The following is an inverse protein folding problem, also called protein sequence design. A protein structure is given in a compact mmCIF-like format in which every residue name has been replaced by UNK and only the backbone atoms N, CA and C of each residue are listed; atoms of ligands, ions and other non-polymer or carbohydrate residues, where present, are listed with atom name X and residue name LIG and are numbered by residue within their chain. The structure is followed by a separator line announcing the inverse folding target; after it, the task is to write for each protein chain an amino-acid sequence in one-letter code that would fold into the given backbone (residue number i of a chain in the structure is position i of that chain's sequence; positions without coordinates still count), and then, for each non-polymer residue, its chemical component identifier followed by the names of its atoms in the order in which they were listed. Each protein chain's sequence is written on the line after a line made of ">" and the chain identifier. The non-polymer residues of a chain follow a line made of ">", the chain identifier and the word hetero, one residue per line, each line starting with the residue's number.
data_IF_604894629908
#
_entry.id   IF_604894629908
#
_cell.length_a   1.000
_cell.length_b   1.000
_cell.length_c   1.000
_cell.angle_alpha   90.00
_cell.angle_beta   90.00
_cell.angle_gamma   90.00
#
_symmetry.space_group_name_H-M   'P 1'
#
loop_
_entity.id
_entity.type
_entity.pdbx_description
1 polymer ?
#
# COMPACT_ATOMS: atom_id res chain seq x y z
N UNK A 1 19.66 48.09 -24.66
CA UNK A 1 20.56 47.91 -25.45
C UNK A 1 20.49 46.31 -25.65
N UNK A 2 20.24 45.79 -26.92
CA UNK A 2 19.27 44.72 -27.53
C UNK A 2 19.90 44.00 -28.85
N UNK A 3 20.25 42.77 -28.82
CA UNK A 3 20.83 41.93 -29.62
C UNK A 3 21.60 40.62 -29.24
N UNK A 4 21.55 39.69 -29.94
CA UNK A 4 20.22 38.81 -30.44
C UNK A 4 20.56 37.61 -30.00
N UNK A 5 19.14 36.94 -30.51
CA UNK A 5 19.14 35.24 -30.63
C UNK A 5 19.68 34.66 -31.45
N UNK A 6 19.80 33.39 -31.32
CA UNK A 6 20.17 32.70 -32.16
C UNK A 6 19.41 31.52 -32.45
N UNK A 7 18.66 31.13 -33.91
CA UNK A 7 17.25 30.19 -34.36
C UNK A 7 17.79 29.39 -35.12
N UNK A 8 17.39 27.70 -35.10
CA UNK A 8 17.64 26.78 -35.78
C UNK A 8 18.35 26.03 -36.99
N UNK A 9 18.59 25.40 -37.70
CA UNK A 9 16.92 24.32 -37.38
C UNK A 9 18.45 22.91 -37.09
N UNK A 10 17.80 21.82 -37.09
CA UNK A 10 17.36 20.61 -38.05
C UNK A 10 16.56 19.82 -37.41
N UNK A 11 16.12 18.60 -37.60
CA UNK A 11 14.64 18.02 -38.49
C UNK A 11 15.36 16.12 -38.67
N UNK A 12 14.68 15.55 -37.76
CA UNK A 12 13.99 14.43 -38.73
C UNK A 12 15.34 13.10 -38.46
N UNK A 13 14.79 11.76 -37.66
CA UNK A 13 14.24 10.50 -38.57
C UNK A 13 13.56 9.48 -37.75
N UNK A 14 13.01 8.77 -38.50
CA UNK A 14 11.58 8.50 -37.70
C UNK A 14 11.72 6.29 -38.16
N UNK A 15 12.15 5.54 -37.44
CA UNK A 15 12.33 4.04 -37.87
C UNK A 15 12.96 3.65 -36.64
N UNK A 16 12.19 2.46 -35.66
CA UNK A 16 11.46 1.64 -35.87
C UNK A 16 11.87 0.18 -36.01
N UNK A 17 11.90 -0.75 -35.37
CA UNK A 17 12.16 -2.37 -35.77
C UNK A 17 14.04 -2.73 -35.72
N UNK A 18 14.51 -3.85 -35.58
CA UNK A 18 14.22 -4.83 -35.35
C UNK A 18 14.71 -5.55 -33.81
N UNK A 19 13.97 -6.79 -33.29
CA UNK A 19 14.20 -8.28 -32.49
C UNK A 19 15.60 -8.90 -32.39
N UNK A 20 16.29 -9.16 -32.10
CA UNK A 20 17.39 -9.70 -32.12
C UNK A 20 18.22 -10.60 -30.97
N UNK A 21 17.58 -11.69 -30.75
CA UNK A 21 18.04 -12.81 -29.56
C UNK A 21 19.27 -13.23 -30.17
N UNK A 22 20.16 -14.17 -29.22
CA UNK A 22 21.04 -14.66 -29.30
C UNK A 22 20.62 -16.11 -28.75
N UNK A 23 20.15 -17.06 -29.33
CA UNK A 23 20.13 -18.46 -28.50
C UNK A 23 21.74 -18.89 -28.90
N UNK A 24 22.08 -19.66 -27.18
CA UNK A 24 23.24 -19.93 -26.84
C UNK A 24 23.00 -21.56 -26.85
N UNK A 25 23.27 -21.85 -28.65
CA UNK A 25 23.33 -23.72 -28.24
C UNK A 25 24.75 -24.21 -27.79
N UNK A 26 24.03 -25.09 -26.89
CA UNK A 26 25.06 -26.39 -26.72
C UNK A 26 24.58 -27.74 -26.99
N UNK A 27 25.30 -28.31 -27.84
CA UNK A 27 24.96 -29.36 -28.02
C UNK A 27 26.21 -30.65 -27.42
N UNK A 28 24.59 -31.52 -26.23
CA UNK A 28 25.28 -32.96 -26.90
C UNK A 28 24.35 -33.94 -25.75
N UNK A 29 23.72 -34.87 -26.87
CA UNK A 29 22.52 -36.02 -26.03
C UNK A 29 22.96 -36.98 -25.87
N UNK A 30 22.34 -37.99 -25.13
CA UNK A 30 22.40 -39.26 -24.76
C UNK A 30 21.22 -39.67 -24.74
N UNK A 31 21.00 -40.95 -25.96
CA UNK A 31 19.77 -42.00 -25.73
C UNK A 31 19.97 -43.09 -25.14
N UNK A 32 18.94 -43.58 -24.04
CA UNK A 32 18.21 -44.88 -24.11
C UNK A 32 16.86 -44.86 -23.35
N UNK A 33 16.18 -45.11 -24.49
CA UNK A 33 15.23 -46.34 -24.40
C UNK A 33 14.78 -47.20 -23.35
N UNK A 34 13.70 -47.73 -23.31
CA UNK A 34 12.56 -48.61 -22.81
C UNK A 34 12.01 -47.95 -20.99
N UNK A 35 10.72 -48.19 -21.00
CA UNK A 35 10.16 -49.22 -21.51
C UNK A 35 8.37 -49.20 -21.42
N UNK A 36 7.39 -49.28 -21.89
CA UNK A 36 5.46 -49.34 -21.51
C UNK A 36 5.58 -50.15 -20.98
N UNK A 37 4.25 -49.58 -19.70
CA UNK A 37 2.83 -50.30 -19.27
C UNK A 37 1.65 -49.51 -19.43
N UNK A 38 1.05 -49.38 -20.34
CA UNK A 38 -0.49 -49.42 -20.73
C UNK A 38 -1.48 -48.97 -19.45
N UNK A 39 -2.06 -47.50 -19.71
CA UNK A 39 -3.85 -47.43 -20.17
C UNK A 39 -4.60 -47.81 -19.22
N UNK A 40 -5.25 -47.06 -18.48
CA UNK A 40 -6.80 -47.49 -18.07
C UNK A 40 -7.93 -45.95 -17.35
N UNK A 41 -8.58 -45.40 -17.56
CA UNK A 41 -9.90 -45.67 -18.51
C UNK A 41 -10.72 -44.43 -18.61
N UNK A 42 -11.70 -44.67 -19.21
CA UNK A 42 -12.83 -43.43 -19.42
C UNK A 42 -13.78 -43.28 -18.72
N UNK A 43 -14.07 -41.90 -18.23
CA UNK A 43 -15.40 -41.32 -17.81
C UNK A 43 -16.11 -40.05 -19.07
N UNK A 44 -16.90 -40.03 -19.70
CA UNK A 44 -17.52 -38.47 -19.65
C UNK A 44 -18.51 -37.77 -18.69
N UNK A 45 -18.65 -36.45 -18.18
CA UNK A 45 -19.71 -35.85 -18.59
C UNK A 45 -19.93 -34.60 -19.23
N UNK A 46 -20.89 -34.54 -20.30
CA UNK A 46 -20.77 -32.90 -20.57
C UNK A 46 -22.48 -32.17 -20.40
N UNK A 47 -22.17 -31.26 -20.12
CA UNK A 47 -23.53 -30.29 -20.30
C UNK A 47 -23.13 -29.06 -20.08
N UNK A 48 -23.40 -27.83 -20.35
CA UNK A 48 -24.10 -27.35 -21.45
C UNK A 48 -24.94 -25.98 -20.61
N UNK A 49 -24.43 -24.90 -20.60
CA UNK A 49 -25.62 -23.74 -21.23
C UNK A 49 -25.37 -22.41 -21.14
N UNK A 50 -24.95 -21.80 -22.12
CA UNK A 50 -25.10 -19.91 -21.88
C UNK A 50 -25.93 -19.59 -21.06
N UNK A 51 -25.62 -18.94 -20.15
CA UNK A 51 -26.86 -18.02 -18.82
C UNK A 51 -26.49 -16.42 -19.03
N UNK A 52 -27.01 -16.24 -19.79
CA UNK A 52 -26.26 -13.96 -19.55
C UNK A 52 -27.32 -13.81 -18.95
N UNK A 53 -27.24 -13.27 -17.59
CA UNK A 53 -28.14 -12.89 -16.40
C UNK A 53 -27.75 -11.64 -16.12
N UNK A 54 -28.14 -9.79 -15.85
CA UNK A 54 -27.78 -9.18 -15.11
C UNK A 54 -28.77 -9.60 -13.62
N UNK A 55 -27.92 -9.00 -13.17
CA UNK A 55 -28.47 -8.78 -11.57
C UNK A 55 -27.74 -7.82 -11.06
N UNK A 56 -28.43 -6.85 -11.32
CA UNK A 56 -28.44 -5.21 -10.16
C UNK A 56 -29.27 -5.38 -9.22
N UNK A 57 -28.09 -4.57 -7.76
CA UNK A 57 -28.65 -4.05 -6.89
C UNK A 57 -29.36 -4.60 -5.79
N UNK A 58 -29.13 -5.32 -4.94
CA UNK A 58 -29.63 -4.88 -3.65
C UNK A 58 -28.85 -4.88 -2.27
N UNK A 59 -28.76 -3.95 -1.67
CA UNK A 59 -27.92 -3.89 -0.20
C UNK A 59 -28.57 -4.72 0.89
N UNK A 60 -27.31 -5.81 1.23
CA UNK A 60 -27.05 -6.63 1.97
C UNK A 60 -26.52 -5.63 3.13
N UNK A 61 -27.27 -4.65 3.81
CA UNK A 61 -26.81 -3.79 4.77
C UNK A 61 -26.69 -4.40 6.13
N UNK A 62 -26.11 -5.56 6.79
CA UNK A 62 -25.64 -5.75 8.40
C UNK A 62 -24.51 -4.57 8.40
N UNK A 63 -25.86 -3.41 9.73
CA UNK A 63 -25.11 -2.68 10.80
C UNK A 63 -24.34 -3.58 11.35
N UNK A 64 -23.31 -3.63 11.21
CA UNK A 64 -22.12 -3.46 12.02
C UNK A 64 -21.48 -1.89 12.56
N UNK A 65 -21.71 -1.44 13.53
CA UNK A 65 -21.89 -0.38 13.73
C UNK A 65 -20.77 1.08 13.14
N UNK A 66 -21.05 1.79 12.64
CA UNK A 66 -19.71 2.81 12.33
C UNK A 66 -19.09 2.52 11.24
N UNK A 67 -19.33 1.63 10.10
CA UNK A 67 -18.98 1.90 8.96
C UNK A 67 -17.28 1.58 9.02
N UNK A 68 -16.65 0.53 9.23
CA UNK A 68 -15.46 0.22 9.04
C UNK A 68 -15.22 -0.28 7.86
N UNK A 69 -14.10 0.01 7.18
CA UNK A 69 -13.34 -1.21 6.24
C UNK A 69 -12.25 -1.41 6.77
N UNK A 70 -11.57 -2.29 5.89
CA UNK A 70 -9.99 -2.23 6.50
C UNK A 70 -8.89 -1.39 6.32
N UNK A 71 -9.19 -0.39 5.54
CA UNK A 71 -8.55 1.07 4.89
C UNK A 71 -8.37 1.81 6.07
N UNK A 72 -7.16 2.45 6.34
CA UNK A 72 -6.98 2.95 7.03
C UNK A 72 -7.67 4.30 7.40
N UNK A 73 -8.54 4.85 6.10
CA UNK A 73 -8.53 5.90 6.03
C UNK A 73 -10.45 5.92 5.88
N UNK A 74 -11.11 4.29 6.59
CA UNK A 74 -12.00 3.79 6.87
C UNK A 74 -12.58 4.70 8.48
N UNK A 75 -11.79 5.15 8.95
CA UNK A 75 -11.76 5.77 10.45
C UNK A 75 -11.89 6.98 10.50
N UNK A 76 -13.08 7.71 11.42
CA UNK A 76 -12.94 8.82 11.32
C UNK A 76 -11.68 9.72 11.92
N UNK A 77 -11.20 9.44 12.68
CA UNK A 77 -10.03 9.66 13.57
C UNK A 77 -8.72 10.28 12.32
N UNK A 78 -9.33 8.83 11.85
CA UNK A 78 -7.76 8.98 10.91
C UNK A 78 -8.26 10.30 9.59
N UNK A 79 -9.72 10.05 9.15
CA UNK A 79 -9.88 10.93 8.22
C UNK A 79 -10.09 12.82 8.59
N UNK A 80 -10.03 12.65 9.65
CA UNK A 80 -9.66 14.40 10.60
C UNK A 80 -8.46 14.28 10.79
N UNK A 81 -7.49 13.56 11.13
CA UNK A 81 -5.85 13.93 11.07
C UNK A 81 -6.01 14.13 9.32
N UNK A 82 -6.04 13.81 8.82
CA UNK A 82 -5.90 13.59 6.58
C UNK A 82 -6.13 15.03 6.73
N UNK A 83 -7.62 15.75 6.87
CA UNK A 83 -8.39 17.22 6.93
C UNK A 83 -7.44 18.04 7.74
N UNK A 84 -6.87 18.17 8.65
CA UNK A 84 -5.92 18.67 9.67
C UNK A 84 -4.60 18.96 8.89
N UNK A 85 -4.09 17.55 8.25
CA UNK A 85 -3.00 17.79 7.48
C UNK A 85 -2.84 18.38 6.12
N UNK A 86 -3.60 18.57 5.31
CA UNK A 86 -4.19 19.64 3.99
C UNK A 86 -4.19 20.58 4.52
N UNK A 87 -4.49 21.45 6.02
CA UNK A 87 -3.99 22.36 5.87
C UNK A 87 -2.81 23.45 6.68
N UNK A 88 -2.29 21.95 7.12
CA UNK A 88 -1.14 22.31 7.42
C UNK A 88 0.20 22.51 5.87
N UNK A 89 1.44 22.82 6.52
CA UNK A 89 2.23 22.64 5.25
C UNK A 89 3.45 22.21 5.86
N UNK A 90 3.27 21.51 6.74
CA UNK A 90 4.86 20.68 7.36
C UNK A 90 4.20 19.59 7.72
N UNK A 91 4.73 18.74 8.32
CA UNK A 91 5.09 17.03 8.87
C UNK A 91 4.75 17.42 10.58
N UNK A 92 4.27 18.36 11.02
CA UNK A 92 4.09 18.45 12.55
C UNK A 92 2.95 17.55 13.53
N UNK A 93 1.69 18.06 12.34
CA UNK A 93 0.68 17.07 13.17
C UNK A 93 0.91 15.35 12.83
N UNK A 94 1.54 15.36 11.99
CA UNK A 94 2.46 13.44 11.78
C UNK A 94 3.48 13.20 12.90
N UNK A 95 4.22 14.11 12.95
CA UNK A 95 4.84 13.59 13.92
C UNK A 95 4.58 13.95 15.65
N UNK A 96 3.83 14.38 16.06
CA UNK A 96 2.60 14.87 17.16
C UNK A 96 1.41 13.79 17.01
N UNK A 97 0.82 13.04 16.64
CA UNK A 97 0.00 12.01 15.81
C UNK A 97 0.88 10.63 16.59
N UNK A 98 2.05 10.28 15.89
CA UNK A 98 3.32 9.71 16.24
C UNK A 98 3.69 9.45 17.36
N UNK A 99 3.84 11.03 17.61
CA UNK A 99 4.58 10.84 19.46
C UNK A 99 3.38 10.53 20.21
N UNK A 100 2.34 10.58 20.24
CA UNK A 100 0.90 10.59 21.03
C UNK A 100 0.94 8.81 21.50
N UNK A 101 1.36 7.95 20.19
CA UNK A 101 1.38 6.40 19.98
C UNK A 101 2.47 6.00 20.42
N UNK A 102 3.78 6.43 20.25
CA UNK A 102 5.00 5.99 20.63
C UNK A 102 5.72 6.33 21.65
N UNK A 103 5.11 7.59 22.30
CA UNK A 103 5.51 7.83 24.17
C UNK A 103 4.64 7.67 25.26
N UNK A 104 3.40 7.10 24.75
CA UNK A 104 2.13 6.67 25.88
C UNK A 104 2.71 6.07 26.74
N UNK A 105 2.33 6.09 28.45
CA UNK A 105 2.96 5.14 29.27
C UNK A 105 1.72 4.50 29.61
N UNK A 106 0.47 5.13 29.51
CA UNK A 106 -0.47 4.00 29.65
C UNK A 106 -1.25 3.13 28.17
N UNK A 107 -2.16 2.67 28.05
CA UNK A 107 -3.27 1.82 27.49
C UNK A 107 -3.72 2.97 26.19
N UNK A 108 -3.28 2.49 24.97
CA UNK A 108 -3.14 3.06 24.02
C UNK A 108 -4.29 3.01 23.40
N UNK A 109 -5.31 4.30 23.78
CA UNK A 109 -6.73 4.81 22.65
C UNK A 109 -6.90 4.03 21.46
N UNK A 110 -7.84 3.71 20.71
CA UNK A 110 -8.43 3.61 19.87
C UNK A 110 -7.70 4.55 18.52
N UNK A 111 -8.25 6.21 19.44
CA UNK A 111 -8.53 7.21 18.48
C UNK A 111 -7.15 7.56 18.42
N UNK A 112 -5.60 7.47 18.85
CA UNK A 112 -4.68 8.01 18.84
C UNK A 112 -4.02 6.92 17.60
N UNK A 113 -3.63 5.75 18.41
CA UNK A 113 -3.84 4.28 17.61
C UNK A 113 -4.31 4.64 15.86
N UNK A 114 -5.12 4.80 15.62
CA UNK A 114 -5.95 5.12 14.14
C UNK A 114 -5.08 6.45 13.69
N UNK A 115 -4.89 7.38 14.08
CA UNK A 115 -3.84 8.98 13.77
C UNK A 115 -3.06 8.23 13.62
N UNK A 116 -2.44 7.38 14.35
CA UNK A 116 -0.68 7.20 13.91
C UNK A 116 -0.58 6.15 13.04
N UNK A 117 -1.64 4.94 12.96
CA UNK A 117 -1.27 4.42 11.65
C UNK A 117 -1.62 5.26 9.85
N UNK A 118 -2.48 6.34 10.25
CA UNK A 118 -2.53 6.88 9.41
C UNK A 118 -1.21 8.16 9.27
N UNK A 119 -0.31 8.53 9.73
CA UNK A 119 0.51 9.18 9.86
C UNK A 119 1.42 8.78 9.16
N UNK A 120 1.96 6.59 10.18
CA UNK A 120 2.82 5.83 9.32
C UNK A 120 2.54 6.06 7.73
N UNK A 121 1.38 6.02 7.05
CA UNK A 121 0.88 5.28 5.64
C UNK A 121 1.63 6.81 5.24
N UNK A 122 1.43 8.22 5.42
CA UNK A 122 1.26 9.24 4.62
C UNK A 122 3.11 9.54 4.53
N UNK A 123 3.76 9.08 5.77
CA UNK A 123 5.21 9.14 5.60
C UNK A 123 5.70 7.69 4.83
N UNK A 124 5.38 7.09 4.42
CA UNK A 124 5.76 6.50 3.08
C UNK A 124 5.51 6.51 1.80
N UNK A 125 4.36 7.23 1.52
CA UNK A 125 3.97 7.88 0.64
C UNK A 125 4.67 8.85 0.06
N UNK A 126 4.96 9.86 1.38
CA UNK A 126 6.12 10.80 1.02
C UNK A 126 7.46 10.28 0.54
N UNK A 127 7.42 9.30 0.65
CA UNK A 127 8.64 8.23 0.26
C UNK A 127 8.60 7.87 -1.09
N UNK A 128 7.78 7.56 -1.68
CA UNK A 128 6.68 7.29 -3.08
C UNK A 128 6.48 5.92 -2.74
N UNK A 129 6.15 5.57 -1.64
CA UNK A 129 5.56 3.85 -1.43
C UNK A 129 3.91 3.90 -0.47
N UNK A 130 3.38 5.08 -1.62
CA UNK A 130 1.54 5.05 -1.32
C UNK A 130 1.00 3.63 -1.39
N UNK A 131 -0.31 3.58 -0.19
CA UNK A 131 -1.01 2.85 0.27
C UNK A 131 -1.98 2.34 -1.21
N UNK A 132 -2.67 1.70 -1.62
CA UNK A 132 -3.85 1.69 -2.34
C UNK A 132 -4.74 2.68 -1.59
N UNK A 133 -5.55 2.96 -0.38
CA UNK A 133 -6.02 3.99 0.00
C UNK A 133 -5.68 5.53 -0.21
N UNK A 134 -4.63 5.63 0.73
CA UNK A 134 -3.52 6.86 -0.26
C UNK A 134 -3.68 7.56 -1.60
N UNK A 135 -3.60 6.21 -1.95
CA UNK A 135 -3.65 6.36 -4.23
C UNK A 135 -4.91 6.61 -4.43
N UNK A 136 -6.10 6.44 -3.89
CA UNK A 136 -6.96 6.97 -3.98
C UNK A 136 -7.78 8.65 -3.39
N UNK A 137 -7.38 9.00 -2.29
CA UNK A 137 -7.00 10.37 -1.58
C UNK A 137 -6.48 11.21 -2.62
N UNK A 138 -7.52 12.02 -3.97
CA UNK A 138 -6.86 12.72 -5.30
C UNK A 138 -6.30 14.04 -3.98
N UNK A 139 -6.71 14.53 -2.72
CA UNK A 139 -6.76 15.79 -2.12
C UNK A 139 -5.02 15.78 -1.32
N UNK A 140 -5.21 14.49 -0.77
CA UNK A 140 -4.05 14.27 -0.17
C UNK A 140 -2.88 13.65 -1.34
N UNK A 141 -2.92 13.33 -2.29
CA UNK A 141 -2.54 13.58 -3.44
C UNK A 141 -1.64 15.11 -3.78
N UNK A 142 -2.49 15.72 -3.82
CA UNK A 142 -2.32 17.37 -3.99
C UNK A 142 -1.20 18.02 -3.75
N UNK A 143 -2.11 17.52 -1.94
CA UNK A 143 -1.27 18.41 -0.84
C UNK A 143 0.41 17.64 -1.02
N UNK A 144 0.79 16.40 -0.92
CA UNK A 144 2.03 16.01 -1.18
C UNK A 144 2.72 16.07 -2.26
N UNK A 145 2.13 16.52 -3.47
CA UNK A 145 2.55 17.09 -4.46
C UNK A 145 2.79 18.60 -4.49
N UNK A 146 2.39 19.22 -3.50
CA UNK A 146 2.59 21.14 -3.05
C UNK A 146 3.75 21.27 -2.24
N UNK A 147 3.96 19.86 -1.28
CA UNK A 147 4.71 19.67 -0.18
C UNK A 147 5.46 18.61 -0.08
N UNK A 148 6.71 18.58 -1.04
CA UNK A 148 7.59 17.39 -1.40
C UNK A 148 8.71 17.48 -0.16
N UNK A 149 8.24 17.17 1.06
CA UNK A 149 9.07 17.55 2.16
C UNK A 149 9.57 16.14 2.36
N UNK A 150 11.06 15.56 2.83
CA UNK A 150 11.26 14.54 2.65
C UNK A 150 11.16 14.13 4.25
N UNK A 151 10.81 12.66 4.92
CA UNK A 151 10.59 12.45 5.71
C UNK A 151 11.91 12.53 6.39
N UNK A 152 12.40 12.40 7.98
CA UNK A 152 13.79 12.23 8.42
C UNK A 152 13.61 10.87 8.52
N UNK A 153 15.12 10.56 9.21
CA UNK A 153 15.41 9.29 9.78
C UNK A 153 14.90 8.97 11.31
N UNK A 154 14.98 10.24 12.10
CA UNK A 154 14.51 9.94 13.16
C UNK A 154 12.74 10.46 13.14
N UNK A 155 12.03 10.51 12.31
CA UNK A 155 10.69 10.98 12.03
C UNK A 155 10.25 9.43 11.13
N UNK A 156 11.24 8.79 10.73
CA UNK A 156 11.05 7.20 10.40
C UNK A 156 11.26 6.21 11.44
N UNK A 157 12.20 6.32 12.68
CA UNK A 157 12.44 5.75 13.55
C UNK A 157 11.03 5.88 14.79
N UNK A 158 10.11 7.42 14.58
CA UNK A 158 9.00 7.06 15.43
C UNK A 158 8.37 6.54 15.00
N UNK A 159 7.81 6.53 13.77
CA UNK A 159 7.12 6.22 13.16
C UNK A 159 6.83 4.70 12.78
N UNK A 160 8.08 3.68 13.25
CA UNK A 160 8.44 2.65 13.39
C UNK A 160 7.80 2.19 14.72
N UNK A 161 8.31 2.78 16.05
CA UNK A 161 8.26 2.99 17.18
C UNK A 161 6.21 3.03 17.37
N UNK A 162 5.89 3.85 16.63
CA UNK A 162 4.65 4.02 17.13
C UNK A 162 3.63 2.79 16.72
N UNK A 163 4.03 2.42 15.55
CA UNK A 163 3.31 1.36 14.68
C UNK A 163 3.79 -0.23 15.75
N UNK A 164 4.51 0.15 16.46
CA UNK A 164 5.06 -1.27 17.08
C UNK A 164 3.93 -0.87 18.29
N UNK A 165 3.75 0.01 19.37
CA UNK A 165 3.09 0.29 20.23
C UNK A 165 1.35 0.08 19.98
N UNK A 166 0.94 0.79 18.64
CA UNK A 166 -0.34 0.19 17.83
C UNK A 166 -0.70 -1.58 18.30
N UNK A 167 0.24 -2.12 18.30
CA UNK A 167 0.49 -3.55 17.92
C UNK A 167 0.58 -4.54 19.42
N UNK A 168 0.83 -3.85 20.31
CA UNK A 168 1.05 -4.30 21.52
C UNK A 168 -0.13 -4.88 21.91
N UNK A 169 -0.21 -5.49 23.02
CA UNK A 169 -0.88 -6.27 24.01
C UNK A 169 -1.91 -4.61 24.68
N UNK A 170 -0.88 -3.42 25.11
CA UNK A 170 -1.41 -2.46 25.84
C UNK A 170 -2.25 -1.51 24.88
N UNK A 171 -3.22 -1.97 23.38
CA UNK A 171 -3.69 -0.95 22.48
C UNK A 171 -5.29 -1.40 22.64
N UNK A 172 -5.60 -0.20 22.82
CA UNK A 172 -7.66 -0.22 22.52
C UNK A 172 -8.07 -0.76 20.89
N UNK A 173 -7.26 0.05 20.03
CA UNK A 173 -7.63 -0.41 18.57
C UNK A 173 -7.71 -1.79 18.40
N UNK A 174 -6.19 -2.83 19.09
CA UNK A 174 -6.05 -4.45 19.05
C UNK A 174 -6.97 -4.80 19.27
N UNK A 175 -7.73 -4.47 20.47
CA UNK A 175 -8.28 -5.13 21.61
C UNK A 175 -10.17 -4.76 20.57
N UNK A 176 -9.75 -3.71 20.11
CA UNK A 176 -11.40 -3.58 19.05
C UNK A 176 -11.19 -4.34 17.80
N UNK A 177 -10.08 -4.99 16.82
CA UNK A 177 -10.19 -6.08 16.04
C UNK A 177 -10.12 -7.28 16.56
N UNK A 178 -9.75 -7.53 17.97
CA UNK A 178 -9.70 -9.23 18.53
C UNK A 178 -11.52 -9.22 18.68
N UNK A 179 -12.41 -8.64 19.50
CA UNK A 179 -13.71 -8.37 19.42
C UNK A 179 -14.51 -8.98 17.97
N UNK A 180 -14.08 -8.17 16.94
CA UNK A 180 -14.57 -8.59 15.78
C UNK A 180 -14.13 -10.03 14.81
N UNK A 181 -13.52 -10.92 15.55
CA UNK A 181 -12.83 -12.18 14.77
C UNK A 181 -12.11 -11.59 13.32
N UNK A 182 -11.17 -10.42 13.50
CA UNK A 182 -10.61 -9.86 12.53
C UNK A 182 -9.11 -9.33 12.73
N UNK A 183 -8.65 -9.56 13.49
CA UNK A 183 -7.69 -9.56 14.41
C UNK A 183 -6.45 -9.94 12.88
N UNK A 184 -6.22 -11.10 12.62
CA UNK A 184 -5.06 -11.62 12.01
C UNK A 184 -5.06 -10.82 10.66
N UNK A 185 -6.57 -10.75 9.87
CA UNK A 185 -6.23 -9.60 8.93
C UNK A 185 -5.60 -8.34 9.11
N UNK A 186 -6.33 -7.71 9.83
CA UNK A 186 -5.72 -6.12 10.21
C UNK A 186 -3.94 -6.30 10.63
N UNK A 187 -3.84 -7.21 11.40
CA UNK A 187 -2.47 -6.95 11.82
C UNK A 187 -1.51 -7.75 10.55
N UNK A 188 -2.26 -8.09 9.79
CA UNK A 188 -0.92 -8.46 8.21
C UNK A 188 -0.80 -7.42 7.90
N UNK A 189 -2.28 -6.46 7.51
CA UNK A 189 -1.38 -5.32 7.09
C UNK A 189 -0.68 -3.96 7.87
N UNK A 190 -1.09 -4.55 8.94
CA UNK A 190 -0.16 -3.61 9.91
C UNK A 190 1.05 -3.74 9.68
N UNK A 191 1.57 -5.06 9.83
CA UNK A 191 2.65 -6.05 9.49
C UNK A 191 3.52 -5.53 8.21
N UNK A 192 2.48 -5.16 7.27
CA UNK A 192 3.00 -4.79 5.80
C UNK A 192 3.48 -2.86 5.67
N UNK A 193 2.20 -2.67 6.64
CA UNK A 193 3.49 -0.95 7.25
C UNK A 193 4.49 -1.25 8.07
N UNK A 194 4.76 -1.38 9.41
CA UNK A 194 6.10 -1.74 9.38
C UNK A 194 7.26 -2.17 8.96
N UNK A 195 6.82 -3.42 7.81
CA UNK A 195 8.07 -3.66 7.50
C UNK A 195 8.69 -2.53 6.26
N UNK A 196 7.53 -2.00 5.34
CA UNK A 196 7.51 -0.58 4.55
C UNK A 196 8.16 0.34 5.37
N UNK A 197 8.11 0.70 6.25
CA UNK A 197 9.18 1.91 7.37
C UNK A 197 10.36 1.27 7.64
N UNK A 198 10.69 0.18 8.09
CA UNK A 198 12.17 -0.53 8.47
C UNK A 198 13.24 -0.33 7.16
N UNK A 199 12.16 -0.88 6.07
CA UNK A 199 12.96 -0.53 4.74
C UNK A 199 12.94 0.82 4.07
N UNK A 200 12.43 1.64 4.57
CA UNK A 200 12.49 3.00 4.23
C UNK A 200 13.73 3.42 5.14
N UNK A 201 13.50 3.34 6.49
CA UNK A 201 14.76 3.54 7.39
C UNK A 201 16.22 3.52 6.91
N UNK A 202 15.79 1.82 6.58
CA UNK A 202 17.29 1.26 6.25
C UNK A 202 17.78 1.80 4.99
N UNK A 203 16.89 2.58 4.09
CA UNK A 203 17.46 3.18 2.51
C UNK A 203 17.81 4.93 3.33
N UNK A 204 17.50 5.38 4.17
CA UNK A 204 17.67 6.97 5.14
C UNK A 204 18.92 6.72 5.66
N UNK A 205 19.59 5.66 6.09
CA UNK A 205 20.52 6.02 6.63
C UNK A 205 21.86 5.56 6.44
#
# INVERSE_FOLDING_TARGET
>A
MTSPRRICPARVDRQRVESGSPACEILNGRQVEGTSIRAASLRSVKRSARGRTSINSNQGRSNIMGAWGSGTFENDDACDLVCDLRESTDLSLLEDALRAAAESEEDLDASDASKALAAAEVILALLGHPSPAIAAEEELQAWMTANPQRPSAALLALAERAVQQVTAEDSELRELWDEVDSLDEWMAEVNTLQAGLRAARSAAG
#
